data_IF_690529174993
#
_entry.id   IF_690529174993
#
_cell.length_a   1.000
_cell.length_b   1.000
_cell.length_c   1.000
_cell.angle_alpha   90.00
_cell.angle_beta   90.00
_cell.angle_gamma   90.00
#
_symmetry.space_group_name_H-M   'P 1'
#
loop_
_entity.id
_entity.type
_entity.pdbx_description
1 polymer ?
#
# COMPACT_ATOMS: atom_id res chain seq x y z
N UNK A 1 19.01 -80.19 68.36
CA UNK A 1 17.51 -80.14 67.70
C UNK A 1 17.16 -78.97 67.44
N UNK A 2 18.08 -78.28 66.48
CA UNK A 2 17.55 -76.64 66.28
C UNK A 2 17.16 -76.34 64.83
N UNK A 3 15.99 -75.72 64.69
CA UNK A 3 15.85 -75.56 63.40
C UNK A 3 16.17 -74.28 62.79
N UNK A 4 16.93 -73.94 61.68
CA UNK A 4 17.48 -72.75 61.25
C UNK A 4 16.42 -72.10 60.15
N UNK A 5 15.66 -70.93 60.52
CA UNK A 5 15.36 -70.14 59.74
C UNK A 5 15.99 -69.47 58.75
N UNK A 6 16.06 -69.74 57.16
CA UNK A 6 16.16 -68.98 56.20
C UNK A 6 15.10 -67.49 56.34
N UNK A 7 15.69 -66.40 56.17
CA UNK A 7 14.91 -65.20 55.61
C UNK A 7 15.36 -64.98 54.56
N UNK A 8 14.38 -64.94 53.50
CA UNK A 8 14.73 -64.60 52.45
C UNK A 8 14.59 -62.74 52.30
N UNK A 9 15.86 -62.40 51.65
CA UNK A 9 15.60 -60.82 51.20
C UNK A 9 15.16 -60.61 49.92
N UNK A 10 13.89 -60.16 49.60
CA UNK A 10 13.80 -59.60 47.98
C UNK A 10 14.32 -58.59 48.21
N UNK A 11 15.05 -57.85 46.75
CA UNK A 11 15.66 -56.56 46.37
C UNK A 11 14.42 -55.73 46.08
N UNK A 12 13.91 -54.82 46.43
CA UNK A 12 13.12 -53.73 45.92
C UNK A 12 13.36 -52.98 44.67
N UNK A 13 13.41 -53.08 43.55
CA UNK A 13 13.63 -52.94 41.98
C UNK A 13 12.84 -51.12 42.39
N UNK A 14 13.52 -50.54 42.36
CA UNK A 14 12.70 -49.11 42.33
C UNK A 14 12.93 -48.72 40.70
N UNK A 15 11.74 -48.35 39.95
CA UNK A 15 11.46 -48.20 38.57
C UNK A 15 11.33 -46.82 38.49
N UNK A 16 12.70 -46.14 38.61
CA UNK A 16 12.21 -44.75 37.92
C UNK A 16 11.71 -44.16 36.66
N UNK A 17 10.04 -44.22 36.46
CA UNK A 17 9.70 -43.76 35.51
C UNK A 17 9.99 -42.55 34.86
N UNK A 18 11.05 -42.04 34.02
CA UNK A 18 10.99 -40.30 33.28
C UNK A 18 9.92 -40.45 32.57
N UNK A 19 9.34 -39.51 32.66
CA UNK A 19 8.35 -39.04 31.83
C UNK A 19 9.15 -38.00 31.14
N UNK A 20 9.23 -38.18 29.90
CA UNK A 20 9.57 -37.39 28.74
C UNK A 20 8.11 -36.40 28.31
N UNK A 21 7.84 -35.57 28.98
CA UNK A 21 6.90 -34.55 28.39
C UNK A 21 7.25 -33.97 27.44
N UNK A 22 6.79 -34.70 26.37
CA UNK A 22 6.32 -33.66 24.78
C UNK A 22 5.67 -32.54 25.34
N UNK A 23 6.58 -31.96 25.02
CA UNK A 23 5.93 -30.55 25.03
C UNK A 23 5.10 -30.35 23.35
N UNK A 24 3.85 -30.90 23.41
CA UNK A 24 3.64 -30.25 22.00
C UNK A 24 2.87 -29.01 22.07
N UNK A 25 3.74 -28.44 21.18
CA UNK A 25 3.29 -26.80 20.52
C UNK A 25 1.86 -27.00 20.06
N UNK A 26 0.57 -26.55 21.02
CA UNK A 26 -0.42 -26.79 20.22
C UNK A 26 -0.08 -25.53 19.06
N UNK A 27 -0.45 -26.24 17.76
CA UNK A 27 -0.45 -25.33 17.08
C UNK A 27 -1.81 -24.40 16.90
N UNK A 28 -2.08 -23.22 17.59
CA UNK A 28 -3.31 -22.54 17.70
C UNK A 28 -4.35 -22.76 16.76
N UNK A 29 -5.61 -23.33 16.79
CA UNK A 29 -6.29 -23.94 15.54
C UNK A 29 -6.19 -22.32 15.06
N UNK A 30 -6.76 -22.04 13.89
CA UNK A 30 -6.79 -21.03 12.88
C UNK A 30 -8.23 -19.88 13.68
N UNK A 31 -8.40 -19.02 13.80
CA UNK A 31 -9.71 -18.06 14.49
C UNK A 31 -10.74 -18.71 13.27
N UNK A 32 -11.85 -18.80 14.30
CA UNK A 32 -13.16 -19.49 14.07
C UNK A 32 -13.60 -18.53 12.58
N UNK A 33 -13.43 -17.05 13.53
CA UNK A 33 -13.79 -15.85 12.45
C UNK A 33 -12.45 -14.79 12.43
N UNK A 34 -12.61 -14.12 11.57
CA UNK A 34 -11.59 -12.84 11.11
C UNK A 34 -11.91 -11.58 10.90
N UNK A 35 -11.97 -10.53 11.76
CA UNK A 35 -12.20 -9.44 11.50
C UNK A 35 -11.53 -8.62 11.58
N UNK A 36 -11.57 -7.88 10.35
CA UNK A 36 -10.29 -6.95 9.80
C UNK A 36 -10.92 -5.57 9.73
N UNK A 37 -10.44 -4.47 9.95
CA UNK A 37 -10.79 -2.83 10.37
C UNK A 37 -9.64 -2.68 8.98
N UNK A 38 -9.98 -1.49 8.22
CA UNK A 38 -9.44 -0.83 6.85
C UNK A 38 -9.69 0.43 7.06
N UNK A 39 -8.61 1.04 7.27
CA UNK A 39 -8.38 2.86 7.70
C UNK A 39 -7.93 3.16 6.41
N UNK A 40 -8.38 4.03 5.03
CA UNK A 40 -7.74 4.56 3.92
C UNK A 40 -8.08 5.59 4.37
N UNK A 41 -7.11 6.21 3.45
CA UNK A 41 -6.96 8.00 3.37
C UNK A 41 -8.18 8.67 2.51
N UNK A 42 -8.41 8.24 0.96
CA UNK A 42 -9.88 8.69 1.03
C UNK A 42 -10.36 7.56 -0.44
N UNK A 43 -11.70 7.70 0.17
CA UNK A 43 -13.10 6.66 -0.87
C UNK A 43 -13.57 7.32 -2.23
N UNK A 44 -12.90 8.24 -1.98
CA UNK A 44 -13.43 8.80 -3.80
C UNK A 44 -12.30 8.54 -4.72
N UNK A 45 -11.01 8.39 -4.55
CA UNK A 45 -10.06 7.27 -5.10
C UNK A 45 -10.54 5.67 -5.21
N UNK A 46 -11.32 5.41 -6.03
CA UNK A 46 -11.18 3.51 -6.23
C UNK A 46 -10.09 2.79 -5.75
N UNK A 47 -8.84 3.00 -6.08
CA UNK A 47 -7.88 2.23 -5.42
C UNK A 47 -8.31 1.46 -4.02
N UNK A 48 -8.54 2.31 -3.02
CA UNK A 48 -8.66 2.25 -1.67
C UNK A 48 -9.75 1.61 -1.36
N UNK A 49 -10.92 1.35 -2.32
CA UNK A 49 -11.99 0.49 -2.38
C UNK A 49 -11.15 -0.82 -2.89
N UNK A 50 -10.01 -0.83 -3.53
CA UNK A 50 -9.65 -2.51 -4.01
C UNK A 50 -9.09 -3.10 -3.12
N UNK A 51 -8.52 -1.85 -1.64
CA UNK A 51 -7.68 -2.94 -0.89
C UNK A 51 -8.28 -3.20 0.30
N UNK A 52 -9.52 -2.55 0.59
CA UNK A 52 -10.80 -3.37 0.70
C UNK A 52 -11.30 -4.80 0.56
N UNK A 53 -11.25 -4.64 -0.76
CA UNK A 53 -12.24 -5.87 -1.56
C UNK A 53 -10.90 -7.28 -1.67
N UNK A 54 -9.67 -6.72 -1.95
CA UNK A 54 -8.26 -7.52 -1.31
C UNK A 54 -8.59 -8.19 -0.18
N UNK A 55 -8.30 -7.49 1.08
CA UNK A 55 -8.51 -7.77 2.33
C UNK A 55 -9.56 -8.57 2.79
N UNK A 56 -10.94 -8.75 2.08
CA UNK A 56 -12.12 -9.43 1.84
C UNK A 56 -12.31 -10.50 1.73
N UNK A 57 -11.02 -10.68 0.08
CA UNK A 57 -10.72 -12.08 -0.54
C UNK A 57 -10.06 -13.29 0.09
N UNK A 58 -9.45 -12.55 0.93
CA UNK A 58 -8.05 -13.17 1.58
C UNK A 58 -8.66 -13.57 2.81
N UNK A 59 -9.58 -12.54 3.21
CA UNK A 59 -9.51 -13.33 4.87
C UNK A 59 -11.12 -14.34 4.53
N UNK A 60 -11.47 -14.86 3.51
CA UNK A 60 -12.84 -15.13 2.83
C UNK A 60 -11.83 -16.42 2.23
N UNK A 61 -10.71 -16.59 1.84
CA UNK A 61 -9.39 -18.02 1.63
C UNK A 61 -9.41 -18.46 2.75
N UNK A 62 -9.19 -17.41 3.80
CA UNK A 62 -8.56 -18.43 5.58
C UNK A 62 -9.75 -18.67 5.97
N UNK A 63 -11.16 -17.89 6.30
CA UNK A 63 -12.05 -18.57 7.18
C UNK A 63 -13.46 -18.22 6.88
N UNK A 64 -13.38 -18.12 5.05
CA UNK A 64 -14.58 -18.71 4.76
C UNK A 64 -15.48 -17.70 5.56
N UNK A 65 -16.83 -17.42 5.39
CA UNK A 65 -17.74 -17.06 5.74
C UNK A 65 -18.13 -16.02 7.01
N UNK A 66 -16.63 -16.51 7.48
CA UNK A 66 -16.66 -15.63 8.76
C UNK A 66 -16.12 -14.63 9.04
N UNK A 67 -15.90 -14.34 7.39
CA UNK A 67 -14.45 -13.06 6.93
C UNK A 67 -15.53 -11.80 7.55
N UNK A 68 -15.46 -10.63 8.54
CA UNK A 68 -15.55 -9.75 8.13
C UNK A 68 -14.43 -8.31 8.05
N UNK A 69 -14.83 -7.23 7.07
CA UNK A 69 -13.82 -6.29 7.01
C UNK A 69 -15.14 -4.90 7.15
N UNK A 70 -14.40 -4.11 7.64
CA UNK A 70 -14.98 -2.54 8.32
C UNK A 70 -14.25 -1.54 7.36
N UNK A 71 -14.53 -1.39 6.41
CA UNK A 71 -13.72 -0.01 5.60
C UNK A 71 -14.39 1.19 6.57
N UNK A 72 -13.41 2.39 6.63
CA UNK A 72 -13.45 3.25 6.73
C UNK A 72 -12.62 4.29 6.20
N UNK A 73 -13.04 5.91 5.66
CA UNK A 73 -11.91 7.33 5.31
C UNK A 73 -11.46 7.76 6.36
N UNK A 74 -10.18 7.93 6.42
CA UNK A 74 -9.96 9.04 7.08
C UNK A 74 -9.81 10.72 6.69
N UNK A 75 -10.39 10.60 5.60
CA UNK A 75 -10.03 11.77 4.37
C UNK A 75 -8.79 12.49 4.97
N UNK A 76 -7.39 11.67 4.78
CA UNK A 76 -6.32 12.68 5.57
C UNK A 76 -6.39 13.45 6.89
N UNK A 77 -7.69 12.99 7.58
CA UNK A 77 -7.86 13.78 8.73
C UNK A 77 -7.21 13.24 9.87
N UNK A 78 -5.66 13.30 10.36
CA UNK A 78 -4.89 12.27 11.72
C UNK A 78 -6.04 12.37 12.78
N UNK A 79 -6.98 13.17 13.29
CA UNK A 79 -7.55 13.00 14.55
C UNK A 79 -8.61 12.17 14.37
N UNK A 80 -9.00 12.05 13.19
CA UNK A 80 -10.28 11.34 12.57
C UNK A 80 -9.65 10.27 12.15
N UNK A 81 -8.46 9.73 12.39
CA UNK A 81 -7.97 8.33 11.76
C UNK A 81 -7.52 7.71 13.12
N UNK A 82 -7.06 8.43 14.14
CA UNK A 82 -6.95 8.14 15.34
C UNK A 82 -7.89 7.61 16.29
N UNK A 83 -9.04 7.96 16.00
CA UNK A 83 -10.49 7.76 16.24
C UNK A 83 -10.52 6.49 15.80
N UNK A 84 -10.62 5.80 14.53
CA UNK A 84 -10.90 5.13 13.49
C UNK A 84 -10.10 3.91 14.28
N UNK A 85 -8.58 4.07 14.65
CA UNK A 85 -7.89 2.97 15.13
C UNK A 85 -8.93 2.17 16.72
N UNK A 86 -9.01 3.73 17.18
CA UNK A 86 -9.17 3.36 18.86
C UNK A 86 -10.78 2.59 19.06
N UNK A 87 -11.56 2.85 17.69
CA UNK A 87 -13.28 1.97 17.27
C UNK A 87 -12.57 1.18 16.84
N UNK A 88 -12.25 0.74 15.94
CA UNK A 88 -11.32 -0.74 15.55
C UNK A 88 -11.04 -1.84 16.79
N UNK A 89 -10.24 -1.47 17.93
CA UNK A 89 -9.96 -2.44 18.86
C UNK A 89 -11.28 -2.02 20.10
N UNK A 90 -11.69 -1.18 20.04
CA UNK A 90 -13.56 -1.51 20.89
C UNK A 90 -14.38 -2.21 19.97
N UNK A 91 -14.27 -2.88 19.05
CA UNK A 91 -14.91 -3.49 18.28
C UNK A 91 -14.74 -4.90 18.13
N UNK A 92 -13.10 -5.15 18.69
CA UNK A 92 -12.20 -6.18 18.89
C UNK A 92 -12.33 -6.85 17.19
N UNK A 93 -11.74 -6.21 16.74
CA UNK A 93 -11.10 -6.51 15.14
C UNK A 93 -9.95 -7.25 15.29
N UNK A 94 -9.67 -8.19 14.92
CA UNK A 94 -8.44 -9.16 15.13
C UNK A 94 -7.20 -8.54 14.15
N UNK A 95 -7.32 -7.57 13.44
CA UNK A 95 -6.06 -7.24 12.63
C UNK A 95 -7.17 -5.49 12.22
N UNK A 96 -5.75 -4.77 11.78
CA UNK A 96 -6.21 -3.06 11.34
C UNK A 96 -5.43 -3.16 9.79
N UNK A 97 -5.90 -3.08 8.36
CA UNK A 97 -5.05 -2.53 7.90
C UNK A 97 -4.96 -0.84 7.66
N UNK A 98 -3.96 -0.43 7.66
CA UNK A 98 -3.97 1.11 7.99
C UNK A 98 -3.05 1.73 6.81
N UNK A 99 -3.71 2.69 6.04
CA UNK A 99 -2.81 3.38 5.25
C UNK A 99 -2.97 4.78 5.83
N UNK A 100 -2.03 5.22 6.41
CA UNK A 100 -1.41 6.15 7.38
C UNK A 100 -1.61 7.64 6.84
N UNK A 101 -2.26 8.39 6.97
CA UNK A 101 -2.69 10.25 6.96
C UNK A 101 -1.33 10.64 6.81
N UNK A 102 -0.06 10.11 8.09
CA UNK A 102 0.94 10.76 8.09
C UNK A 102 1.36 9.46 9.12
N UNK A 103 2.80 9.50 8.82
CA UNK A 103 3.81 8.56 8.49
C UNK A 103 3.61 8.66 10.34
N UNK A 104 4.40 9.21 11.36
CA UNK A 104 4.38 9.44 12.89
C UNK A 104 3.56 9.27 13.62
N UNK A 105 2.25 9.94 13.25
CA UNK A 105 0.89 10.12 13.34
C UNK A 105 0.28 9.29 14.78
N UNK A 106 0.45 7.97 14.31
CA UNK A 106 -0.44 6.94 15.18
C UNK A 106 0.63 5.78 15.59
N UNK A 107 1.63 6.31 16.23
CA UNK A 107 2.96 5.47 16.89
C UNK A 107 1.86 5.07 17.93
N UNK A 108 1.36 6.18 19.38
CA UNK A 108 0.72 5.47 20.12
C UNK A 108 -0.80 4.82 20.10
N UNK A 109 -1.56 5.22 19.15
CA UNK A 109 -2.83 4.78 19.19
C UNK A 109 -2.43 3.00 18.18
N UNK A 110 -1.65 3.04 17.41
CA UNK A 110 -0.73 1.64 17.06
C UNK A 110 -0.61 0.84 18.25
N UNK A 111 0.02 1.18 18.86
CA UNK A 111 0.58 0.91 20.24
C UNK A 111 -0.43 0.29 20.93
N UNK A 112 -1.23 1.05 21.26
CA UNK A 112 -2.51 1.05 21.84
C UNK A 112 -2.85 -0.79 21.41
N UNK A 113 -3.41 -0.23 19.89
CA UNK A 113 -3.86 -1.47 19.26
C UNK A 113 -3.43 -2.89 19.76
N UNK A 114 -2.08 -2.61 19.46
CA UNK A 114 -1.01 -3.97 19.85
C UNK A 114 -1.25 -4.89 21.18
N UNK A 115 -1.24 -3.40 22.25
CA UNK A 115 -1.44 -3.91 23.55
C UNK A 115 -3.02 -4.70 23.82
N UNK A 116 -3.91 -4.40 22.91
CA UNK A 116 -4.97 -5.28 23.06
C UNK A 116 -5.28 -6.25 22.03
N UNK A 117 -3.35 -6.97 21.69
CA UNK A 117 -3.83 -8.33 20.47
C UNK A 117 -4.40 -8.24 19.49
N UNK A 118 -4.70 -6.72 18.78
CA UNK A 118 -4.91 -6.30 17.52
C UNK A 118 -3.22 -6.09 16.78
N UNK A 119 -3.35 -6.86 15.45
CA UNK A 119 -2.53 -6.56 14.46
C UNK A 119 -2.55 -5.60 14.02
N UNK A 120 -1.52 -4.50 13.53
CA UNK A 120 -1.62 -3.37 12.67
C UNK A 120 -0.49 -3.17 11.43
N UNK A 121 -1.24 -3.58 10.39
CA UNK A 121 0.05 -3.81 8.88
C UNK A 121 -0.76 -2.56 8.25
N UNK A 122 0.77 -1.61 8.06
CA UNK A 122 0.33 -0.66 7.39
C UNK A 122 0.29 -1.13 5.24
N UNK A 123 -0.53 -0.33 4.74
CA UNK A 123 -0.89 -0.51 3.44
C UNK A 123 -0.98 0.21 2.63
N UNK A 124 -0.21 0.56 1.18
CA UNK A 124 0.08 1.65 0.59
C UNK A 124 1.29 2.44 1.30
N UNK A 125 0.54 3.20 2.28
CA UNK A 125 1.69 4.19 2.48
C UNK A 125 2.75 3.67 3.94
N UNK A 126 3.88 3.87 4.45
CA UNK A 126 4.35 3.44 5.72
C UNK A 126 3.58 4.12 6.94
N UNK A 127 3.53 3.49 7.89
CA UNK A 127 2.96 4.26 9.54
C UNK A 127 4.35 3.70 10.60
N UNK A 128 5.03 4.39 11.32
CA UNK A 128 5.22 4.31 11.84
C UNK A 128 5.06 3.34 13.20
N UNK A 129 5.97 1.91 13.90
CA UNK A 129 4.91 1.63 14.50
C UNK A 129 4.20 0.32 14.65
N UNK A 130 4.24 0.17 13.27
CA UNK A 130 2.84 -0.94 12.20
C UNK A 130 3.87 -2.33 12.47
N UNK A 131 3.05 -3.26 12.58
CA UNK A 131 3.55 -5.03 13.03
C UNK A 131 4.72 -5.21 11.54
N UNK A 132 3.84 -4.96 10.24
CA UNK A 132 4.42 -4.61 9.10
C UNK A 132 4.00 -4.04 8.02
N UNK A 133 4.56 -3.95 6.77
CA UNK A 133 4.37 -2.52 5.74
C UNK A 133 4.45 -3.44 4.71
N UNK A 134 3.20 -3.20 3.84
CA UNK A 134 2.95 -3.48 1.97
C UNK A 134 2.62 -2.59 1.39
N UNK A 135 3.66 -2.43 0.54
CA UNK A 135 3.55 -1.38 -0.35
C UNK A 135 3.78 -1.32 -1.77
N UNK A 136 4.05 -0.59 -2.56
CA UNK A 136 4.61 -0.50 -3.60
C UNK A 136 5.92 -0.23 -3.51
N UNK A 137 6.98 -0.80 -4.36
CA UNK A 137 8.40 0.05 -4.99
C UNK A 137 8.12 1.30 -5.44
N UNK A 138 7.34 2.41 -4.66
CA UNK A 138 7.15 3.94 -4.93
C UNK A 138 8.07 4.69 -5.97
N UNK A 139 9.61 4.54 -5.21
CA UNK A 139 11.06 4.81 -6.22
C UNK A 139 10.54 4.28 -7.47
N UNK A 140 11.01 2.79 -7.61
CA UNK A 140 10.75 2.17 -9.06
C UNK A 140 9.12 3.22 -10.00
N UNK A 141 8.75 3.09 -9.27
CA UNK A 141 7.38 3.48 -9.87
C UNK A 141 8.03 5.20 -10.19
N UNK A 142 8.24 5.91 -9.62
CA UNK A 142 8.39 7.59 -9.92
C UNK A 142 10.26 7.07 -10.62
N UNK A 143 10.48 6.52 -11.04
CA UNK A 143 11.74 6.13 -11.76
C UNK A 143 11.33 5.62 -13.43
N UNK A 144 10.67 4.81 -13.14
CA UNK A 144 9.83 4.13 -14.48
C UNK A 144 9.23 5.11 -15.44
N UNK A 145 8.49 5.76 -14.86
CA UNK A 145 7.66 6.72 -15.45
C UNK A 145 8.04 8.08 -16.00
N UNK A 146 9.21 8.51 -15.16
CA UNK A 146 10.23 9.74 -15.37
C UNK A 146 11.17 9.47 -16.56
N UNK A 147 11.77 8.34 -16.30
CA UNK A 147 12.34 7.66 -16.92
C UNK A 147 11.73 7.59 -18.73
N UNK A 148 10.30 7.46 -18.70
CA UNK A 148 9.93 7.15 -20.09
C UNK A 148 9.27 8.86 -20.13
N UNK A 149 9.06 9.81 -19.90
CA UNK A 149 9.07 11.21 -19.73
C UNK A 149 10.36 11.57 -20.51
N UNK A 150 11.66 11.01 -20.21
CA UNK A 150 13.02 11.51 -20.79
C UNK A 150 13.09 11.02 -21.69
N UNK A 151 12.23 9.99 -22.21
CA UNK A 151 12.94 9.13 -23.83
C UNK A 151 11.46 10.16 -24.36
N UNK A 152 10.69 9.87 -24.00
CA UNK A 152 9.51 11.17 -24.95
C UNK A 152 9.70 12.18 -25.62
N UNK A 153 10.33 12.74 -24.31
CA UNK A 153 11.21 14.17 -24.95
C UNK A 153 12.62 14.36 -25.56
N UNK A 154 12.99 13.12 -25.71
CA UNK A 154 14.04 12.89 -26.26
C UNK A 154 15.29 13.75 -25.22
N UNK A 155 15.30 13.71 -23.65
CA UNK A 155 16.45 14.01 -22.95
C UNK A 155 16.41 15.35 -22.80
N UNK A 156 15.90 16.59 -22.93
CA UNK A 156 15.26 18.15 -23.24
C UNK A 156 14.03 18.43 -23.32
N UNK A 157 13.69 19.39 -22.16
CA UNK A 157 12.52 20.11 -22.09
C UNK A 157 12.30 20.51 -20.92
N UNK A 158 10.32 20.91 -21.06
CA UNK A 158 10.18 21.68 -19.78
C UNK A 158 9.10 20.31 -19.27
N UNK A 159 9.36 20.02 -17.55
CA UNK A 159 8.64 19.46 -16.97
C UNK A 159 7.85 19.75 -15.99
N UNK A 160 6.96 19.31 -15.48
CA UNK A 160 6.04 19.93 -14.48
C UNK A 160 5.65 18.45 -13.50
N UNK A 161 6.01 18.47 -11.94
CA UNK A 161 5.29 17.57 -11.21
C UNK A 161 4.42 17.65 -10.58
N UNK A 162 3.04 17.42 -11.06
CA UNK A 162 2.15 17.66 -10.04
C UNK A 162 1.80 16.28 -8.87
N UNK A 163 1.84 17.37 -7.56
CA UNK A 163 2.78 16.90 -6.41
C UNK A 163 1.38 16.12 -5.77
N UNK A 164 1.02 16.05 -4.74
CA UNK A 164 0.03 15.34 -3.81
C UNK A 164 0.33 15.41 -2.52
N UNK A 165 -0.53 14.57 -1.57
CA UNK A 165 -0.44 14.56 0.08
C UNK A 165 1.11 14.15 0.33
N UNK A 166 1.65 14.72 1.51
CA UNK A 166 2.96 14.17 2.03
C UNK A 166 2.60 12.93 3.03
N UNK A 167 2.56 12.01 1.83
CA UNK A 167 2.49 10.63 2.24
C UNK A 167 3.88 9.71 1.84
N UNK A 168 4.40 8.87 2.39
CA UNK A 168 5.61 7.82 2.07
C UNK A 168 5.83 7.90 0.74
N UNK A 169 4.51 7.16 -0.11
CA UNK A 169 4.57 6.94 -1.06
C UNK A 169 4.45 8.29 -2.44
N UNK A 170 3.62 8.98 -2.02
CA UNK A 170 3.46 10.27 -3.01
C UNK A 170 5.04 11.00 -3.04
N UNK A 171 5.89 10.90 -1.72
CA UNK A 171 7.22 11.43 -1.87
C UNK A 171 8.50 10.88 -2.15
N UNK A 172 7.90 9.37 -1.80
CA UNK A 172 9.14 8.56 -2.74
C UNK A 172 8.84 8.29 -4.65
N UNK A 173 7.92 8.51 -4.97
CA UNK A 173 7.61 9.07 -6.17
C UNK A 173 8.16 9.85 -6.95
N UNK A 174 7.99 11.00 -6.16
CA UNK A 174 8.72 12.22 -6.47
C UNK A 174 10.12 12.43 -6.52
N UNK A 175 10.73 11.53 -5.65
CA UNK A 175 12.63 11.31 -5.23
C UNK A 175 12.16 10.19 -6.34
N UNK A 176 11.84 9.45 -6.96
CA UNK A 176 12.29 8.46 -7.76
C UNK A 176 12.36 9.38 -9.31
N UNK A 177 11.35 10.08 -9.49
CA UNK A 177 11.28 11.23 -10.88
C UNK A 177 12.25 11.80 -10.62
N UNK A 178 12.52 12.46 -9.78
CA UNK A 178 13.55 13.82 -9.74
C UNK A 178 15.14 13.12 -9.53
N UNK A 179 14.71 11.83 -9.37
CA UNK A 179 16.26 11.04 -9.43
C UNK A 179 16.77 11.06 -11.29
N UNK A 180 15.81 10.40 -11.46
CA UNK A 180 16.17 10.01 -12.95
C UNK A 180 16.26 11.37 -13.82
N UNK A 181 15.25 12.71 -13.94
CA UNK A 181 15.48 13.45 -14.42
C UNK A 181 16.75 14.51 -14.21
N UNK A 182 17.63 14.14 -13.10
CA UNK A 182 18.70 14.61 -12.98
C UNK A 182 19.59 14.18 -13.43
N UNK A 183 19.61 12.90 -14.18
CA UNK A 183 20.73 12.46 -14.79
C UNK A 183 20.74 13.23 -16.61
N UNK A 184 19.43 14.12 -16.87
CA UNK A 184 19.45 15.17 -18.16
C UNK A 184 19.59 16.48 -17.53
N UNK A 185 20.69 17.24 -17.93
CA UNK A 185 21.01 18.53 -17.74
C UNK A 185 20.35 19.31 -18.59
N UNK A 186 19.29 18.83 -19.66
CA UNK A 186 18.48 19.78 -20.56
C UNK A 186 16.92 19.47 -20.31
N UNK A 187 17.25 18.77 -19.31
CA UNK A 187 15.33 19.13 -18.72
C UNK A 187 15.59 19.82 -17.57
N UNK A 188 14.38 20.98 -17.16
CA UNK A 188 14.17 21.99 -16.47
C UNK A 188 12.97 21.46 -15.76
N UNK A 189 12.96 21.21 -14.17
CA UNK A 189 11.68 21.10 -13.83
C UNK A 189 11.03 22.18 -13.50
N UNK A 190 9.74 22.53 -13.93
CA UNK A 190 9.14 23.69 -13.93
C UNK A 190 8.24 24.20 -12.52
N UNK A 191 7.79 22.87 -12.20
CA UNK A 191 7.35 23.23 -10.69
C UNK A 191 7.31 21.59 -10.28
N UNK A 192 7.17 21.94 -8.45
CA UNK A 192 7.33 20.38 -8.02
C UNK A 192 6.50 20.19 -6.57
N UNK A 193 6.01 21.66 -6.28
CA UNK A 193 5.28 21.49 -5.35
C UNK A 193 3.83 21.90 -4.95
N UNK A 194 3.07 21.65 -6.38
CA UNK A 194 1.59 22.07 -6.39
C UNK A 194 0.96 20.53 -6.13
N UNK A 195 0.35 20.66 -4.89
CA UNK A 195 -0.28 19.73 -4.45
C UNK A 195 -1.61 19.66 -5.07
N UNK A 196 -1.91 18.48 -5.79
CA UNK A 196 -3.49 18.54 -6.25
C UNK A 196 -4.28 17.43 -5.26
N UNK A 197 -3.96 17.29 -4.07
CA UNK A 197 -4.80 16.41 -3.00
C UNK A 197 -5.15 15.12 -3.66
N UNK A 198 -4.15 14.33 -4.94
CA UNK A 198 -4.25 13.02 -5.36
C UNK A 198 -5.61 12.74 -5.77
N UNK A 199 -6.22 13.70 -6.04
CA UNK A 199 -7.59 14.06 -6.59
C UNK A 199 -7.98 14.55 -8.23
N UNK A 200 -8.92 13.83 -8.71
CA UNK A 200 -9.17 14.78 -10.43
C UNK A 200 -9.30 16.37 -10.21
N UNK A 201 -10.48 16.36 -9.31
CA UNK A 201 -10.65 17.83 -9.30
C UNK A 201 -9.50 19.11 -9.36
N UNK A 202 -8.79 18.27 -7.99
CA UNK A 202 -7.44 19.04 -7.42
C UNK A 202 -6.02 18.83 -8.88
N UNK A 203 -6.51 17.67 -9.46
CA UNK A 203 -5.49 17.98 -10.63
C UNK A 203 -6.12 19.12 -11.90
N UNK A 204 -6.80 19.20 -11.90
CA UNK A 204 -7.81 20.36 -12.96
C UNK A 204 -7.40 21.51 -12.45
N UNK A 205 -7.59 21.89 -10.80
CA UNK A 205 -7.30 22.90 -10.29
C UNK A 205 -5.63 23.42 -10.64
N UNK A 206 -4.83 22.37 -9.79
CA UNK A 206 -3.71 22.64 -9.79
C UNK A 206 -2.93 22.95 -11.23
N UNK A 207 -3.42 22.19 -12.30
CA UNK A 207 -3.15 22.01 -13.61
C UNK A 207 -3.49 23.56 -14.72
N UNK A 208 -4.93 23.88 -14.07
CA UNK A 208 -4.91 25.31 -14.50
C UNK A 208 -4.23 26.03 -14.24
N UNK A 209 -3.91 26.14 -13.04
CA UNK A 209 -2.90 27.32 -12.56
C UNK A 209 -1.76 27.58 -13.26
N UNK A 210 -0.92 26.14 -13.62
CA UNK A 210 0.77 25.71 -14.09
C UNK A 210 0.29 26.04 -15.39
N UNK A 211 -0.51 25.71 -16.22
CA UNK A 211 -1.10 26.45 -17.98
C UNK A 211 -0.81 27.93 -17.93
N UNK A 212 -1.34 28.57 -16.85
CA UNK A 212 -1.36 30.48 -16.63
C UNK A 212 -0.37 30.49 -17.13
N UNK A 213 0.55 29.57 -15.79
CA UNK A 213 2.27 30.61 -15.32
C UNK A 213 3.21 29.91 -16.34
N UNK A 214 2.73 28.83 -17.12
CA UNK A 214 3.99 28.21 -17.70
C UNK A 214 3.67 28.11 -19.42
N UNK A 215 4.08 28.84 -20.25
CA UNK A 215 3.93 29.20 -21.65
C UNK A 215 3.79 28.29 -22.49
N UNK A 216 4.95 27.01 -22.14
CA UNK A 216 5.17 26.21 -22.53
C UNK A 216 6.01 24.75 -21.63
N UNK A 217 5.22 23.48 -21.72
CA UNK A 217 5.42 22.28 -20.89
C UNK A 217 5.71 21.25 -22.12
N UNK A 218 6.41 20.59 -21.92
CA UNK A 218 6.88 19.33 -22.95
C UNK A 218 6.55 18.01 -22.10
N UNK A 219 6.16 17.98 -20.72
CA UNK A 219 5.46 16.42 -20.54
C UNK A 219 5.62 17.14 -18.44
N UNK A 220 4.20 16.10 -17.98
CA UNK A 220 3.73 16.46 -16.86
C UNK A 220 4.08 14.91 -16.14
N UNK A 221 4.71 14.73 -15.14
CA UNK A 221 4.49 13.75 -13.91
C UNK A 221 3.39 13.90 -13.62
N UNK A 222 2.44 13.02 -12.90
CA UNK A 222 0.70 13.33 -11.78
C UNK A 222 1.74 12.35 -11.05
N UNK A 223 1.47 12.59 -9.49
CA UNK A 223 1.81 11.22 -8.63
C UNK A 223 0.87 10.07 -8.70
N UNK A 224 -0.14 10.42 -9.43
CA UNK A 224 -1.50 9.70 -9.76
C UNK A 224 -2.37 9.40 -10.57
N UNK A 225 -2.80 8.44 -10.98
CA UNK A 225 -3.36 8.67 -12.18
C UNK A 225 -5.12 9.86 -11.93
N UNK A 226 -5.89 9.72 -10.81
CA UNK A 226 -6.92 10.53 -10.69
C UNK A 226 -6.70 11.73 -11.13
N UNK A 227 -5.23 12.28 -10.40
CA UNK A 227 -4.73 13.76 -10.66
C UNK A 227 -4.21 13.85 -12.33
N UNK A 228 -3.92 12.69 -13.18
CA UNK A 228 -3.60 12.30 -14.38
C UNK A 228 -5.14 13.05 -15.26
N UNK A 229 -5.87 12.83 -15.03
CA UNK A 229 -7.22 12.43 -15.73
C UNK A 229 -7.42 14.10 -15.40
N UNK A 230 -7.42 14.85 -14.42
CA UNK A 230 -7.92 16.20 -14.05
C UNK A 230 -6.49 16.74 -14.88
N UNK A 231 -5.66 16.79 -14.73
CA UNK A 231 -4.49 17.38 -15.55
C UNK A 231 -4.74 17.15 -16.62
N UNK A 232 -5.46 16.46 -17.69
CA UNK A 232 -5.71 16.11 -18.92
C UNK A 232 -7.16 17.11 -19.34
N UNK A 233 -8.17 16.90 -18.42
CA UNK A 233 -8.83 18.19 -18.19
C UNK A 233 -9.09 19.41 -17.93
N UNK A 234 -7.67 20.00 -17.80
CA UNK A 234 -7.04 21.46 -17.83
C UNK A 234 -6.42 21.79 -18.68
N UNK A 235 -5.72 20.60 -19.63
CA UNK A 235 -5.37 20.82 -20.87
C UNK A 235 -6.62 21.06 -21.94
N UNK A 236 -7.24 20.71 -22.11
CA UNK A 236 -8.43 20.29 -23.32
C UNK A 236 -9.46 21.17 -23.19
N UNK A 237 -9.49 22.21 -21.63
CA UNK A 237 -10.33 23.40 -21.43
C UNK A 237 -9.31 24.53 -21.81
N UNK A 238 -7.51 24.16 -22.08
CA UNK A 238 -7.19 25.83 -22.32
C UNK A 238 -6.64 25.75 -23.59
N UNK A 239 -7.11 24.59 -24.37
CA UNK A 239 -6.76 24.37 -25.37
C UNK A 239 -5.12 24.08 -26.06
N UNK A 240 -4.34 23.64 -24.99
CA UNK A 240 -3.06 22.95 -24.74
C UNK A 240 -3.05 21.25 -25.14
N UNK A 241 -2.44 21.33 -26.32
CA UNK A 241 -1.83 19.92 -26.28
C UNK A 241 -0.70 19.29 -27.06
N UNK A 242 0.31 20.39 -26.36
CA UNK A 242 1.82 20.21 -26.54
C UNK A 242 2.52 19.03 -25.56
N UNK A 243 1.96 18.62 -24.78
CA UNK A 243 2.66 18.17 -23.52
C UNK A 243 2.08 16.79 -23.84
N UNK A 244 2.91 15.84 -23.04
CA UNK A 244 2.55 14.53 -22.55
C UNK A 244 2.45 14.17 -21.14
N UNK A 245 1.07 13.25 -20.65
CA UNK A 245 1.31 13.43 -19.00
C UNK A 245 1.17 11.74 -19.20
N UNK A 246 2.16 11.36 -17.57
CA UNK A 246 2.65 10.19 -17.18
C UNK A 246 2.12 10.11 -15.90
N UNK A 247 1.98 9.32 -15.01
CA UNK A 247 1.28 9.10 -14.32
C UNK A 247 1.26 7.48 -13.14
N UNK A 248 0.99 7.40 -12.22
CA UNK A 248 1.31 6.17 -11.44
C UNK A 248 0.15 5.57 -11.07
N UNK A 249 -0.07 4.43 -10.74
CA UNK A 249 -1.53 3.14 -10.66
C UNK A 249 -1.88 2.57 -11.38
N UNK A 250 -1.88 2.61 -12.46
CA UNK A 250 -2.17 1.61 -13.61
C UNK A 250 -3.66 1.38 -13.79
N UNK A 251 -4.60 2.64 -13.32
CA UNK A 251 -6.24 2.46 -13.14
C UNK A 251 -7.11 2.10 -14.53
N UNK A 252 -7.96 1.28 -14.49
CA UNK A 252 -8.71 1.30 -15.68
C UNK A 252 -9.56 2.79 -16.29
N UNK A 253 -9.37 3.47 -15.78
CA UNK A 253 -9.83 4.83 -16.15
C UNK A 253 -8.47 4.98 -16.74
N UNK A 254 -7.81 5.01 -16.51
CA UNK A 254 -6.70 5.56 -17.08
C UNK A 254 -5.99 5.08 -18.17
N UNK A 255 -6.18 3.91 -18.03
CA UNK A 255 -6.20 2.88 -19.22
C UNK A 255 -6.92 3.03 -20.56
N UNK A 256 -8.58 2.75 -20.09
CA UNK A 256 -9.08 3.77 -20.83
C UNK A 256 -8.95 4.84 -21.97
N UNK A 257 -8.61 6.46 -21.12
CA UNK A 257 -8.20 7.44 -21.92
C UNK A 257 -6.78 7.05 -22.57
N UNK A 258 -6.35 6.53 -21.88
CA UNK A 258 -5.28 6.42 -23.03
C UNK A 258 -5.19 5.65 -24.09
N UNK A 259 -6.38 4.93 -24.43
CA UNK A 259 -7.15 4.22 -25.52
C UNK A 259 -7.88 5.68 -26.41
N UNK A 260 -8.31 6.49 -26.23
CA UNK A 260 -8.92 8.00 -26.53
C UNK A 260 -7.78 8.47 -27.86
N UNK A 261 -8.35 9.00 -28.82
CA UNK A 261 -7.38 9.44 -29.95
C UNK A 261 -7.38 10.93 -29.18
N UNK A 262 -6.23 11.31 -29.28
CA UNK A 262 -5.60 13.26 -28.82
C UNK A 262 -5.74 12.79 -27.05
N UNK A 263 -5.53 12.08 -26.27
CA UNK A 263 -5.09 11.74 -24.97
C UNK A 263 -3.62 12.03 -25.00
N UNK A 264 -3.50 12.82 -23.87
CA UNK A 264 -2.29 13.38 -23.51
C UNK A 264 -1.18 12.42 -22.69
N UNK A 265 -2.24 11.49 -22.28
CA UNK A 265 -1.66 10.85 -21.22
C UNK A 265 -0.94 9.04 -21.86
N UNK A 266 0.07 9.27 -21.75
CA UNK A 266 0.90 8.36 -22.33
C UNK A 266 1.35 7.25 -21.49
N UNK A 267 1.27 7.42 -20.38
CA UNK A 267 1.61 6.10 -19.65
C UNK A 267 1.10 6.15 -17.85
N UNK A 268 1.07 4.63 -17.64
CA UNK A 268 0.67 4.80 -16.06
C UNK A 268 1.99 3.69 -15.49
N UNK A 269 2.69 3.99 -14.19
CA UNK A 269 3.54 2.93 -13.70
C UNK A 269 2.19 2.14 -12.40
N UNK A 270 2.60 0.99 -12.77
CA UNK A 270 1.31 0.01 -12.37
C UNK A 270 1.51 0.29 -10.72
N UNK A 271 0.31 -0.15 -9.56
CA UNK A 271 0.01 -0.32 -8.53
C UNK A 271 -0.52 -1.36 -8.43
N UNK A 272 -0.86 -2.64 -7.03
CA UNK A 272 -1.71 -3.90 -7.06
C UNK A 272 -2.44 -3.40 -5.55
N UNK A 273 -3.40 -2.85 -5.61
CA UNK A 273 -3.95 -2.44 -4.31
C UNK A 273 -4.89 -3.98 -3.93
N UNK A 274 -5.51 -4.82 -4.29
CA UNK A 274 -6.10 -6.13 -4.02
C UNK A 274 -4.66 -7.28 -3.55
N UNK A 275 -3.57 -7.24 -4.82
CA UNK A 275 -2.31 -8.28 -4.17
C UNK A 275 -1.51 -7.11 -2.92
N UNK A 276 -1.52 -6.42 -2.61
CA UNK A 276 -1.30 -5.12 -1.70
C UNK A 276 -2.11 -5.92 -0.25
N UNK A 277 -3.15 -5.54 -0.27
CA UNK A 277 -4.18 -6.34 0.75
C UNK A 277 -4.16 -7.71 1.24
N UNK A 278 -4.28 -8.35 0.24
CA UNK A 278 -3.78 -9.91 0.33
C UNK A 278 -2.38 -10.38 1.25
N UNK A 279 -1.61 -9.48 0.72
CA UNK A 279 -0.17 -10.12 1.14
C UNK A 279 -0.13 -9.25 2.69
N UNK A 280 -0.82 -8.31 2.97
CA UNK A 280 -0.89 -7.81 4.25
C UNK A 280 -1.79 -8.58 5.16
N UNK A 281 -3.12 -9.01 4.88
CA UNK A 281 -3.95 -9.80 5.63
C UNK A 281 -3.07 -11.11 5.62
N UNK A 282 -2.40 -11.56 4.94
CA UNK A 282 -1.62 -13.17 5.20
C UNK A 282 -0.41 -12.72 6.36
N UNK A 283 -0.09 -11.93 6.25
CA UNK A 283 1.42 -11.24 7.29
C UNK A 283 0.53 -11.47 8.13
N UNK A 284 -0.36 -10.45 8.52
CA UNK A 284 -1.08 -10.20 10.10
C UNK A 284 -1.59 -11.55 10.26
N UNK A 285 -1.95 -12.40 9.97
CA UNK A 285 -2.35 -14.04 10.09
C UNK A 285 -1.48 -14.97 10.43
N UNK A 286 -0.32 -14.94 9.88
CA UNK A 286 0.70 -15.26 10.33
C UNK A 286 1.19 -14.67 11.86
N UNK A 287 1.33 -13.43 11.80
CA UNK A 287 1.54 -13.02 13.48
C UNK A 287 0.63 -13.20 14.37
N UNK A 288 -0.49 -13.33 13.91
CA UNK A 288 -1.62 -14.03 15.07
C UNK A 288 -1.86 -15.63 15.74
N UNK A 289 -0.93 -16.20 14.45
CA UNK A 289 -0.65 -17.62 14.91
C UNK A 289 0.62 -17.89 15.67
N UNK A 290 1.49 -16.75 15.92
CA UNK A 290 2.47 -16.62 16.52
C UNK A 290 3.82 -17.16 15.79
N UNK A 291 3.93 -16.49 14.52
CA UNK A 291 4.64 -16.91 13.58
C UNK A 291 5.90 -15.78 13.32
N UNK A 292 7.05 -16.02 13.32
CA UNK A 292 7.94 -14.60 13.05
C UNK A 292 7.72 -14.56 11.24
N UNK A 293 7.98 -13.16 10.85
CA UNK A 293 7.71 -12.71 9.14
C UNK A 293 9.18 -12.93 8.89
N UNK A 294 9.55 -13.35 7.50
CA UNK A 294 10.91 -13.47 7.26
C UNK A 294 11.06 -11.70 6.74
N UNK A 295 10.17 -11.32 6.37
CA UNK A 295 10.33 -9.50 6.62
C UNK A 295 9.02 -8.93 7.20
N UNK A 296 9.07 -7.88 7.01
CA UNK A 296 8.46 -6.96 8.15
C UNK A 296 8.15 -6.01 7.20
N UNK A 297 8.82 -5.74 5.63
CA UNK A 297 8.42 -4.40 4.78
C UNK A 297 8.28 -5.41 3.25
N UNK A 298 7.24 -5.19 2.62
CA UNK A 298 6.95 -5.81 1.26
C UNK A 298 6.95 -5.01 0.03
N UNK A 299 7.84 -4.32 -0.81
CA UNK A 299 7.54 -3.68 -1.97
C UNK A 299 7.03 -4.74 -3.00
N UNK A 300 6.03 -3.85 -3.36
CA UNK A 300 5.68 -4.66 -5.11
C UNK A 300 6.12 -3.84 -6.28
N UNK A 301 6.50 -4.50 -6.97
CA UNK A 301 7.59 -4.21 -8.30
C UNK A 301 6.26 -3.45 -8.87
N UNK A 302 6.20 -2.03 -9.35
CA UNK A 302 5.78 -1.42 -10.44
C UNK A 302 5.96 -1.66 -11.64
N UNK A 303 5.06 -1.82 -12.64
CA UNK A 303 5.24 -1.80 -14.25
C UNK A 303 4.39 -0.57 -15.02
N UNK A 304 5.71 -0.31 -16.24
CA UNK A 304 4.97 1.30 -16.92
C UNK A 304 4.31 -0.11 -17.84
N UNK A 305 2.61 0.75 -18.25
CA UNK A 305 1.85 1.09 -18.89
C UNK A 305 1.66 1.74 -19.88
N UNK A 306 1.75 1.66 -21.14
CA UNK A 306 1.74 2.33 -22.06
C UNK A 306 1.01 2.19 -23.65
N UNK A 307 0.58 3.30 -24.56
CA UNK A 307 -0.43 3.01 -25.67
C UNK A 307 -0.11 1.70 -25.93
N UNK A 308 1.21 1.18 -26.44
CA UNK A 308 1.76 0.14 -27.14
C UNK A 308 1.21 -1.32 -26.50
N UNK A 309 1.33 -1.37 -24.58
CA UNK A 309 1.15 -2.46 -23.95
C UNK A 309 -0.19 -2.66 -23.57
N UNK A 310 -1.14 -1.57 -23.25
CA UNK A 310 -2.15 -1.07 -22.65
C UNK A 310 -3.36 -2.41 -22.59
N UNK A 311 -3.26 -3.08 -23.88
CA UNK A 311 -4.40 -4.18 -24.45
C UNK A 311 -3.84 -5.34 -23.24
N UNK A 312 -2.94 -5.51 -23.16
CA UNK A 312 -2.44 -6.83 -22.41
C UNK A 312 -1.78 -6.92 -21.08
N UNK A 313 -2.35 -5.43 -20.45
CA UNK A 313 -1.97 -5.11 -19.50
C UNK A 313 -3.08 -5.66 -17.91
N UNK A 314 -2.00 -5.79 -17.38
CA UNK A 314 -3.25 -6.46 -16.32
C UNK A 314 -3.63 -5.23 -15.25
N UNK A 315 -4.74 -4.59 -15.12
CA UNK A 315 -5.53 -3.41 -14.44
C UNK A 315 -6.07 -4.36 -12.82
N UNK A 316 -5.99 -3.47 -11.99
CA UNK A 316 -6.56 -3.31 -10.92
C UNK A 316 -8.46 -3.59 -11.15
#
# INVERSE_FOLDING_TARGET
>A
MSIMIYKKYAPLLLACAVSMGTCFHALAEPPARLKIGVSVSDLGNPFFARIAQGAQAKAQELVGDNAEVILVSSAYDVERQRRQIDQFVSQRVDMILLSAAVYDAFEEAIARAQQAGVKVLAVDVNAAGADATVTTNNPQAGEIACQYIAEQINGAGNVVILNGPQVSSIIERVQGCETVLADYPDITILSDDRNSGGSREGGLEMMTHLLMIYPHIDAVFTINDPAALGAEVAAQQSGRDEFIIVSVDGAPSVIEAMSQPNTLIRGTATQSPTQMAKKAVEMGYELMQGHTLETNEVLIPAVLITPENNKSAKTW
#
